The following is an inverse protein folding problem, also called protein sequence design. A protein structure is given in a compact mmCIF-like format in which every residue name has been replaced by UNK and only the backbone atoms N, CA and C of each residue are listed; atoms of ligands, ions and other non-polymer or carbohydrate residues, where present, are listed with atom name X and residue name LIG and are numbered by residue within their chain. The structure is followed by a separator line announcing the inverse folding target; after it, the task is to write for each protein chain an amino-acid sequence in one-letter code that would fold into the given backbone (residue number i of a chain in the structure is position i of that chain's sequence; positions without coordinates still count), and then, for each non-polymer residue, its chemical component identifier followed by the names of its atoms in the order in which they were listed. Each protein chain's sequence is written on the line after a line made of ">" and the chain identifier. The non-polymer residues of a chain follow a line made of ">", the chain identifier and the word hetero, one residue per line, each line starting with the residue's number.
data_IF_366672353579
#
_entry.id   IF_366672353579
#
_cell.length_a   1.000
_cell.length_b   1.000
_cell.length_c   1.000
_cell.angle_alpha   90.00
_cell.angle_beta   90.00
_cell.angle_gamma   90.00
#
_symmetry.space_group_name_H-M   'P 1'
#
loop_
_entity.id
_entity.type
_entity.pdbx_description
1 polymer ?
#
# COMPACT_ATOMS: atom_id res chain seq x y z
N UNK A 1 -7.41 2.82 -14.62
CA UNK A 1 -7.15 3.21 -13.36
C UNK A 1 -6.06 2.22 -12.82
N UNK A 2 -4.85 3.52 -12.34
CA UNK A 2 -3.48 2.51 -11.91
C UNK A 2 -3.17 2.54 -10.28
N UNK A 3 -2.78 1.45 -10.18
CA UNK A 3 -2.64 1.10 -8.88
C UNK A 3 -2.43 2.20 -7.64
N UNK A 4 -1.66 3.14 -8.66
CA UNK A 4 -0.73 4.05 -7.43
C UNK A 4 -2.04 4.91 -7.67
N UNK A 5 -3.10 5.31 -8.59
CA UNK A 5 -4.50 5.94 -8.20
C UNK A 5 -5.58 5.82 -6.83
N UNK A 6 -5.31 4.16 -7.05
CA UNK A 6 -5.77 4.01 -5.92
C UNK A 6 -5.52 4.01 -4.33
N UNK A 7 -4.22 3.58 -4.23
CA UNK A 7 -3.96 3.71 -3.00
C UNK A 7 -3.99 5.41 -2.62
N UNK A 8 -3.93 6.94 -3.43
CA UNK A 8 -4.04 8.37 -3.53
C UNK A 8 -5.28 8.62 -2.88
N UNK A 9 -6.64 7.70 -3.38
CA UNK A 9 -7.83 7.95 -3.04
C UNK A 9 -8.39 7.21 -1.81
N UNK A 10 -7.79 6.47 -1.22
CA UNK A 10 -7.73 5.28 0.17
C UNK A 10 -9.01 6.17 0.84
N UNK A 11 -8.64 7.64 1.02
CA UNK A 11 -9.77 8.63 2.07
C UNK A 11 -10.93 8.75 1.89
N UNK A 12 -11.05 7.82 0.23
CA UNK A 12 -12.82 8.19 -0.28
C UNK A 12 -13.90 7.19 -0.28
N UNK A 13 -12.96 5.56 0.56
CA UNK A 13 -13.82 4.79 1.14
C UNK A 13 -13.51 4.87 3.11
N UNK A 14 -14.87 4.04 3.49
CA UNK A 14 -14.44 4.01 4.81
C UNK A 14 -13.38 2.89 5.24
N UNK A 15 -12.91 2.85 6.35
CA UNK A 15 -11.48 1.86 6.46
C UNK A 15 -11.66 0.63 6.68
N UNK A 16 -12.83 -0.21 6.77
CA UNK A 16 -12.76 -1.67 6.22
C UNK A 16 -12.71 -2.17 4.85
N UNK A 17 -13.93 -0.74 3.44
CA UNK A 17 -13.99 -1.12 2.79
C UNK A 17 -12.71 -1.01 2.15
N UNK A 18 -12.03 -0.02 2.52
CA UNK A 18 -10.77 -0.03 1.84
C UNK A 18 -9.67 -1.03 2.04
N UNK A 19 -9.53 -1.62 3.02
CA UNK A 19 -9.04 -2.45 3.83
C UNK A 19 -9.32 -4.00 2.71
N UNK A 20 -10.69 -4.46 2.05
CA UNK A 20 -10.85 -5.27 1.99
C UNK A 20 -10.58 -4.84 0.42
N UNK A 21 -10.57 -4.02 -0.31
CA UNK A 21 -9.68 -3.44 -1.77
C UNK A 21 -8.59 -3.67 -1.70
N UNK A 22 -8.21 -3.38 -0.52
CA UNK A 22 -6.58 -4.11 -0.56
C UNK A 22 -5.80 -5.05 -0.32
N UNK A 23 -6.29 -5.97 0.23
CA UNK A 23 -6.37 -7.09 0.15
C UNK A 23 -6.83 -8.42 -1.21
N UNK A 24 -8.04 -7.57 -2.17
CA UNK A 24 -8.28 -8.08 -3.27
C UNK A 24 -7.14 -7.68 -4.13
N UNK A 25 -6.21 -6.56 -4.29
CA UNK A 25 -5.46 -6.36 -5.39
C UNK A 25 -4.04 -6.95 -4.69
N UNK A 26 -3.65 -6.70 -3.38
CA UNK A 26 -2.63 -7.15 -2.93
C UNK A 26 -2.73 -9.00 -3.36
N UNK A 27 -3.63 -9.98 -3.24
CA UNK A 27 -3.82 -11.36 -3.65
C UNK A 27 -3.66 -11.14 -5.14
N UNK A 28 -4.38 -10.74 -5.90
CA UNK A 28 -3.70 -10.60 -7.18
C UNK A 28 -2.57 -10.51 -7.73
N UNK A 29 -1.89 -9.28 -7.44
CA UNK A 29 -0.67 -9.14 -7.78
C UNK A 29 0.35 -10.00 -7.28
N UNK A 30 0.27 -10.91 -6.07
CA UNK A 30 0.89 -12.06 -5.49
C UNK A 30 0.70 -13.39 -6.39
N UNK A 31 -0.41 -13.41 -7.08
CA UNK A 31 -1.24 -14.40 -8.36
C UNK A 31 -1.62 -15.71 -6.97
N UNK A 32 -2.13 -14.78 -6.02
CA UNK A 32 -2.88 -15.33 -5.51
C UNK A 32 -4.76 -15.46 -5.74
N UNK A 33 -5.17 -15.82 -6.95
CA UNK A 33 -6.06 -15.62 -7.78
C UNK A 33 -7.34 -15.77 -7.21
N UNK A 34 -7.50 -17.02 -6.39
CA UNK A 34 -8.67 -17.11 -5.74
C UNK A 34 -8.53 -16.34 -4.03
N UNK A 35 -7.69 -16.05 -3.44
CA UNK A 35 -7.88 -15.10 -1.95
C UNK A 35 -8.47 -14.02 -3.11
N UNK A 36 -7.57 -13.25 -4.09
CA UNK A 36 -7.78 -12.47 -4.73
C UNK A 36 -9.65 -11.93 -5.20
N UNK A 37 -10.45 -12.83 -5.95
CA UNK A 37 -11.63 -13.16 -6.08
C UNK A 37 -12.69 -13.00 -4.81
N UNK A 38 -11.96 -13.67 -3.82
CA UNK A 38 -12.86 -13.77 -2.59
C UNK A 38 -13.08 -12.48 -1.78
N UNK A 39 -11.53 -11.57 -1.61
CA UNK A 39 -11.66 -9.98 -1.43
C UNK A 39 -12.68 -9.12 -2.38
N UNK A 40 -12.41 -9.39 -3.84
CA UNK A 40 -13.52 -8.47 -4.16
C UNK A 40 -14.48 -8.43 -3.73
N UNK A 41 -15.18 -9.75 -3.98
CA UNK A 41 -16.56 -10.17 -3.75
C UNK A 41 -16.94 -8.98 -2.05
N UNK A 42 -16.01 -9.71 -1.26
CA UNK A 42 -16.42 -9.02 0.25
C UNK A 42 -15.77 -7.22 0.23
N UNK A 43 -15.27 -7.10 -0.47
CA UNK A 43 -14.90 -5.41 -0.84
C UNK A 43 -16.08 -4.87 -1.39
N UNK A 44 -16.73 -5.14 -3.01
CA UNK A 44 -18.29 -4.58 -2.58
C UNK A 44 -19.03 -5.08 -2.35
N UNK A 45 -19.42 -5.98 -1.51
CA UNK A 45 -20.33 -6.19 -0.42
C UNK A 45 -20.19 -4.59 0.85
N UNK A 46 -18.79 -4.48 1.17
CA UNK A 46 -18.74 -3.59 2.36
C UNK A 46 -19.39 -2.19 1.67
N UNK A 47 -18.78 -2.20 -0.47
CA UNK A 47 -18.92 -0.58 -0.58
C UNK A 47 -19.99 -0.43 -0.72
N UNK A 48 -20.52 -1.53 -1.11
CA UNK A 48 -22.56 -1.00 -1.44
C UNK A 48 -23.34 -1.02 -0.19
N UNK A 49 -22.97 -1.62 1.07
CA UNK A 49 -22.98 -1.20 2.25
C UNK A 49 -22.89 0.39 2.82
N UNK A 50 -21.65 0.76 2.37
CA UNK A 50 -21.22 2.15 2.60
C UNK A 50 -22.21 3.00 1.55
N UNK A 51 -22.72 2.86 -0.03
CA UNK A 51 -23.21 3.58 -0.45
C UNK A 51 -24.70 3.39 -0.18
N UNK A 52 -25.22 2.49 0.48
CA UNK A 52 -26.90 2.42 0.96
C UNK A 52 -26.60 3.24 2.24
N UNK A 53 -25.89 2.89 3.05
CA UNK A 53 -25.78 3.54 4.19
C UNK A 53 -25.55 5.18 4.41
N UNK A 54 -25.03 6.11 3.81
CA UNK A 54 -24.98 7.00 2.96
C UNK A 54 -26.15 7.37 2.24
N UNK A 55 -27.17 6.70 1.73
CA UNK A 55 -27.87 7.28 1.21
C UNK A 55 -29.34 7.10 2.34
N UNK A 56 -29.63 6.34 2.74
CA UNK A 56 -30.70 6.33 3.87
C UNK A 56 -30.22 6.07 5.17
N UNK A 57 -29.08 6.20 5.95
CA UNK A 57 -28.82 6.36 7.14
C UNK A 57 -28.83 4.98 7.80
N UNK A 58 -28.97 3.93 7.50
CA UNK A 58 -29.45 2.11 8.17
C UNK A 58 -28.49 1.51 7.84
N UNK A 59 -28.21 0.78 8.69
CA UNK A 59 -27.18 -0.24 8.19
C UNK A 59 -27.42 -1.30 7.90
N UNK A 60 -27.34 -1.61 7.00
CA UNK A 60 -27.18 -2.94 5.67
C UNK A 60 -26.71 -4.22 6.20
N UNK A 61 -27.18 -5.13 6.40
CA UNK A 61 -26.74 -6.84 7.14
C UNK A 61 -26.96 -8.33 6.34
N UNK A 62 -27.77 -7.80 4.84
CA UNK A 62 -27.86 -8.45 3.77
C UNK A 62 -27.23 -9.04 3.44
N UNK A 63 -27.02 -9.92 2.42
CA UNK A 63 -26.27 -10.50 1.50
C UNK A 63 -26.03 -9.74 0.28
N UNK A 64 -24.65 -9.76 -0.18
CA UNK A 64 -24.69 -9.09 -1.92
C UNK A 64 -25.64 -9.23 -2.40
N UNK A 65 -26.75 -10.33 -2.71
CA UNK A 65 -27.33 -10.13 -3.74
C UNK A 65 -28.94 -9.34 -3.52
N UNK A 66 -28.90 -9.21 -2.27
CA UNK A 66 -30.21 -7.74 -1.84
C UNK A 66 -29.28 -6.70 -1.75
N UNK A 67 -28.14 -6.61 -1.54
CA UNK A 67 -28.01 -5.41 -1.57
C UNK A 67 -27.66 -4.66 -2.53
N UNK A 68 -27.30 -5.82 -3.59
CA UNK A 68 -27.35 -5.27 -5.20
C UNK A 68 -29.01 -4.71 -5.63
N UNK A 69 -30.01 -5.42 -4.95
CA UNK A 69 -31.11 -4.88 -5.12
C UNK A 69 -31.65 -4.33 -5.02
N UNK A 70 -30.98 -3.59 -3.54
CA UNK A 70 -31.67 -2.53 -3.04
C UNK A 70 -31.39 -1.37 -3.51
N UNK A 71 -29.90 -1.45 -3.53
CA UNK A 71 -29.35 -0.28 -4.49
C UNK A 71 -30.11 0.25 -5.85
N UNK A 72 -30.12 -0.94 -6.44
CA UNK A 72 -30.80 -0.82 -8.14
C UNK A 72 -32.58 0.01 -7.73
N UNK A 73 -33.18 -0.27 -6.69
CA UNK A 73 -34.18 0.02 -6.33
C UNK A 73 -33.96 1.86 -5.77
N UNK A 74 -33.05 2.05 -4.82
CA UNK A 74 -33.10 3.29 -4.61
C UNK A 74 -32.31 4.48 -5.96
N UNK A 75 -31.53 3.76 -6.78
CA UNK A 75 -31.38 4.43 -8.08
C UNK A 75 -32.36 4.69 -8.78
N UNK A 76 -33.46 3.54 -8.91
CA UNK A 76 -34.68 3.89 -10.13
C UNK A 76 -35.89 5.25 -9.11
N UNK A 77 -35.77 4.74 -7.68
CA UNK A 77 -37.02 5.17 -7.08
C UNK A 77 -36.15 6.61 -6.59
N UNK A 78 -35.42 7.09 -6.26
CA UNK A 78 -35.09 8.06 -5.31
C UNK A 78 -35.08 9.45 -6.19
N UNK A 79 -35.53 10.68 -6.21
CA UNK A 79 -35.43 11.46 -6.62
C UNK A 79 -34.29 13.08 -6.18
N UNK A 80 -33.66 12.25 -5.03
CA UNK A 80 -32.74 12.90 -4.53
C UNK A 80 -31.34 12.67 -5.45
N UNK A 81 -30.56 11.93 -5.88
CA UNK A 81 -29.52 11.62 -6.58
C UNK A 81 -29.71 11.69 -7.60
N UNK A 82 -28.66 12.44 -7.97
CA UNK A 82 -28.06 12.78 -9.22
C UNK A 82 -28.10 11.93 -10.70
N UNK A 83 -29.17 12.69 -12.16
CA UNK A 83 -28.64 11.38 -13.16
C UNK A 83 -27.53 11.23 -13.52
N UNK A 84 -26.36 11.63 -12.50
CA UNK A 84 -25.00 11.32 -13.28
C UNK A 84 -24.61 9.78 -12.40
N UNK A 85 -24.88 10.57 -10.91
CA UNK A 85 -24.96 9.29 -9.82
C UNK A 85 -25.54 7.84 -10.15
N UNK A 86 -26.93 7.75 -10.72
CA UNK A 86 -27.46 6.90 -10.78
C UNK A 86 -26.71 6.45 -12.25
N UNK A 87 -26.49 6.80 -13.11
CA UNK A 87 -25.67 6.50 -14.22
C UNK A 87 -24.85 5.34 -13.90
N UNK A 88 -23.92 5.94 -13.16
CA UNK A 88 -22.53 5.57 -12.77
C UNK A 88 -22.92 4.25 -11.71
N UNK A 89 -23.73 4.72 -10.87
CA UNK A 89 -23.94 3.60 -9.91
C UNK A 89 -25.03 2.42 -10.59
N UNK A 90 -25.71 2.34 -11.55
CA UNK A 90 -26.19 1.38 -12.41
C UNK A 90 -25.32 1.09 -12.83
N UNK A 91 -24.16 1.29 -13.34
CA UNK A 91 -23.26 0.52 -14.38
C UNK A 91 -22.62 -0.29 -13.18
N UNK A 92 -22.36 0.17 -12.03
CA UNK A 92 -22.00 -0.30 -10.99
C UNK A 92 -22.64 -1.62 -10.68
N UNK A 93 -23.82 -1.50 -10.62
CA UNK A 93 -24.35 -3.03 -10.02
C UNK A 93 -23.82 -3.92 -10.82
N UNK A 94 -24.41 -3.50 -12.12
CA UNK A 94 -24.07 -4.37 -12.98
C UNK A 94 -22.70 -5.47 -13.00
N UNK A 95 -21.68 -4.48 -12.42
CA UNK A 95 -20.43 -5.18 -12.53
C UNK A 95 -20.27 -5.52 -11.04
N UNK A 96 -21.03 -5.48 -10.02
CA UNK A 96 -20.93 -6.78 -8.67
C UNK A 96 -21.47 -7.47 -9.16
N UNK A 97 -22.40 -7.73 -10.06
CA UNK A 97 -23.10 -8.66 -10.15
C UNK A 97 -22.45 -9.93 -10.99
N UNK A 98 -21.54 -9.41 -11.93
CA UNK A 98 -20.40 -10.27 -12.65
C UNK A 98 -19.62 -10.61 -11.56
N UNK A 99 -18.97 -9.81 -10.64
CA UNK A 99 -18.36 -10.37 -9.41
C UNK A 99 -18.05 -11.42 -9.38
N UNK A 100 -19.54 -11.30 -8.72
CA UNK A 100 -20.46 -12.01 -7.60
C UNK A 100 -20.70 -13.75 -8.23
N UNK A 101 -20.89 -13.62 -9.87
CA UNK A 101 -21.33 -15.08 -10.04
C UNK A 101 -19.79 -15.31 -10.34
N UNK A 102 -18.78 -14.97 -11.10
CA UNK A 102 -17.74 -15.49 -11.51
C UNK A 102 -17.09 -15.84 -10.08
N UNK A 103 -16.82 -15.25 -8.67
CA UNK A 103 -16.70 -15.98 -7.33
C UNK A 103 -17.46 -17.17 -7.07
N UNK A 104 -18.70 -16.95 -7.33
CA UNK A 104 -19.61 -18.28 -6.84
C UNK A 104 -18.99 -19.44 -7.71
N UNK A 105 -19.05 -19.16 -8.88
CA UNK A 105 -18.46 -20.17 -9.69
C UNK A 105 -17.07 -20.52 -9.31
N UNK A 106 -16.21 -19.77 -8.95
CA UNK A 106 -14.49 -20.37 -8.58
C UNK A 106 -14.41 -21.02 -6.95
N UNK A 107 -15.44 -20.48 -5.94
CA UNK A 107 -15.90 -21.16 -5.12
C UNK A 107 -16.12 -22.60 -5.00
N UNK A 108 -17.04 -22.63 -5.88
CA UNK A 108 -17.70 -24.44 -6.24
C UNK A 108 -17.42 -25.05 -7.16
N UNK A 109 -16.55 -24.83 -7.82
CA UNK A 109 -15.64 -25.21 -9.02
C UNK A 109 -14.74 -26.02 -8.27
N UNK A 110 -14.87 -27.67 -8.16
CA UNK A 110 -14.71 -28.62 -8.05
C UNK A 110 -12.92 -29.19 -8.02
N UNK A 111 -12.44 -28.52 -9.22
CA UNK A 111 -11.39 -28.90 -9.63
C UNK A 111 -11.11 -29.50 -11.31
N UNK A 112 -12.17 -28.89 -11.92
CA UNK A 112 -11.95 -29.69 -13.28
C UNK A 112 -11.03 -28.73 -14.24
N UNK A 113 -11.17 -27.27 -14.30
CA UNK A 113 -10.97 -26.06 -14.91
C UNK A 113 -9.92 -25.00 -13.95
N UNK A 114 -8.64 -25.34 -13.72
CA UNK A 114 -7.28 -25.22 -13.24
C UNK A 114 -6.75 -23.81 -14.12
N UNK A 115 -7.34 -23.76 -15.46
CA UNK A 115 -6.94 -23.07 -16.83
C UNK A 115 -7.81 -21.33 -16.90
N UNK A 116 -8.65 -21.45 -15.67
CA UNK A 116 -9.82 -20.22 -15.83
C UNK A 116 -9.73 -19.41 -14.90
N UNK A 117 -8.61 -19.98 -13.98
CA UNK A 117 -8.56 -19.11 -12.60
C UNK A 117 -7.89 -17.77 -12.54
N UNK A 118 -7.14 -17.55 -13.64
CA UNK A 118 -6.13 -16.39 -13.91
C UNK A 118 -7.09 -15.81 -14.89
N UNK A 119 -8.00 -15.98 -15.58
CA UNK A 119 -9.05 -15.07 -16.35
C UNK A 119 -10.18 -14.52 -15.75
N UNK A 120 -10.46 -15.17 -14.91
CA UNK A 120 -11.59 -14.80 -13.93
C UNK A 120 -11.60 -14.03 -13.09
N UNK A 121 -10.04 -13.91 -12.78
CA UNK A 121 -9.28 -13.57 -11.35
C UNK A 121 -9.39 -11.65 -12.16
N UNK A 122 -8.51 -11.79 -13.65
CA UNK A 122 -8.12 -11.05 -13.84
C UNK A 122 -9.51 -10.07 -14.52
N UNK A 123 -10.83 -10.77 -14.98
CA UNK A 123 -11.59 -9.63 -15.50
C UNK A 123 -12.25 -9.21 -14.05
N UNK A 124 -12.40 -9.79 -13.01
CA UNK A 124 -12.56 -9.61 -11.59
C UNK A 124 -11.56 -8.19 -11.46
N UNK A 125 -10.80 -8.59 -11.43
CA UNK A 125 -9.56 -6.98 -10.85
C UNK A 125 -10.29 -6.11 -11.73
N UNK A 126 -10.06 -6.38 -12.86
CA UNK A 126 -10.42 -4.82 -14.24
C UNK A 126 -11.93 -4.64 -14.00
N UNK A 127 -12.93 -5.17 -13.27
CA UNK A 127 -14.25 -5.32 -12.92
C UNK A 127 -14.50 -3.88 -11.51
N UNK A 128 -13.39 -4.64 -10.78
CA UNK A 128 -12.91 -3.81 -9.49
C UNK A 128 -12.66 -2.54 -9.37
N UNK A 129 -11.18 -2.40 -10.56
CA UNK A 129 -11.05 -1.03 -10.86
C UNK A 129 -12.00 -0.33 -11.73
N UNK A 130 -12.42 -0.82 -12.36
CA UNK A 130 -14.16 0.10 -12.85
C UNK A 130 -14.81 0.40 -12.08
N UNK A 131 -15.10 -0.29 -11.08
CA UNK A 131 -16.03 0.12 -9.89
C UNK A 131 -15.73 1.31 -9.57
N UNK A 132 -14.36 0.78 -8.83
CA UNK A 132 -13.39 1.94 -8.20
C UNK A 132 -13.21 3.17 -8.87
N UNK A 133 -13.11 3.18 -10.36
CA UNK A 133 -13.15 4.49 -10.82
C UNK A 133 -14.43 5.27 -11.39
N UNK A 134 -15.47 4.53 -10.89
CA UNK A 134 -16.75 5.18 -11.05
C UNK A 134 -17.19 6.10 -9.74
N UNK A 135 -16.90 5.24 -8.85
CA UNK A 135 -16.90 5.01 -7.55
C UNK A 135 -16.74 6.82 -7.16
N UNK A 136 -15.17 7.02 -7.31
CA UNK A 136 -14.85 8.38 -6.69
C UNK A 136 -15.40 9.35 -7.37
N UNK A 137 -16.29 9.39 -8.63
CA UNK A 137 -16.83 10.41 -8.91
C UNK A 137 -18.05 10.48 -8.93
N UNK A 138 -18.72 9.21 -8.01
CA UNK A 138 -19.68 10.03 -7.11
C UNK A 138 -20.13 10.83 -6.00
N UNK A 139 -21.28 11.14 -5.51
CA UNK A 139 -21.32 12.18 -5.23
C UNK A 139 -21.20 11.69 -3.18
N UNK A 140 -21.59 10.24 -3.12
CA UNK A 140 -21.38 9.58 -2.16
C UNK A 140 -20.22 9.53 -1.74
N UNK A 141 -19.12 9.14 -2.71
CA UNK A 141 -17.64 9.39 -2.68
C UNK A 141 -17.05 10.40 -1.55
N UNK A 142 -17.73 11.21 -3.05
CA UNK A 142 -17.21 13.18 -2.07
C UNK A 142 -17.36 13.04 -0.99
N UNK A 143 -18.92 12.93 0.00
CA UNK A 143 -19.17 12.72 1.07
C UNK A 143 -18.39 12.50 2.02
N UNK A 144 -17.91 10.64 1.60
CA UNK A 144 -17.08 10.07 2.27
C UNK A 144 -15.98 10.62 2.52
N UNK A 145 -15.57 11.50 1.72
CA UNK A 145 -13.80 12.30 1.64
C UNK A 145 -13.72 13.13 2.69
N UNK A 146 -14.88 13.98 2.32
CA UNK A 146 -15.26 15.25 3.38
C UNK A 146 -15.05 14.80 4.65
N UNK A 147 -16.01 13.70 5.03
CA UNK A 147 -15.85 13.32 6.54
C UNK A 147 -14.62 12.66 6.98
N UNK A 148 -13.96 11.65 6.33
CA UNK A 148 -12.40 10.87 6.47
C UNK A 148 -11.27 11.98 6.70
N UNK A 149 -11.85 13.99 5.63
CA UNK A 149 -10.56 14.07 5.81
C UNK A 149 -10.56 14.97 7.16
N UNK A 150 -12.05 15.15 7.03
CA UNK A 150 -12.27 15.98 8.78
C UNK A 150 -11.55 15.02 9.87
N UNK A 151 -11.59 14.05 9.69
CA UNK A 151 -11.40 13.04 11.08
C UNK A 151 -9.74 13.21 10.46
N UNK A 152 -9.31 13.07 9.78
CA UNK A 152 -7.99 12.71 9.58
C UNK A 152 -7.04 14.20 10.03
N UNK A 153 -7.42 15.41 9.44
CA UNK A 153 -7.04 16.81 10.12
C UNK A 153 -7.28 16.93 11.39
N UNK A 154 -8.47 16.61 11.67
CA UNK A 154 -8.25 16.22 13.61
C UNK A 154 -7.25 16.02 14.44
N UNK A 155 -6.56 14.32 13.49
CA UNK A 155 -5.56 13.80 14.21
C UNK A 155 -4.28 14.07 13.79
N UNK A 156 -4.26 15.18 12.75
CA UNK A 156 -3.01 15.91 12.37
C UNK A 156 -2.44 17.04 13.49
N UNK A 157 -0.88 16.46 13.65
CA UNK A 157 -0.25 17.84 15.23
C UNK A 157 -0.88 19.54 14.27
N UNK A 158 -0.85 19.97 15.38
CA UNK A 158 -1.58 21.49 15.35
C UNK A 158 -0.46 21.98 14.08
N UNK A 159 0.86 21.90 14.50
CA UNK A 159 2.04 22.48 14.14
C UNK A 159 2.61 21.20 12.39
N UNK A 160 2.87 22.01 11.46
CA UNK A 160 3.13 21.56 10.72
C UNK A 160 4.20 20.46 10.22
N UNK A 161 4.73 19.23 9.66
CA UNK A 161 5.89 18.58 10.29
C UNK A 161 7.13 19.19 9.25
N UNK A 162 8.43 19.63 10.73
CA UNK A 162 9.02 20.59 10.42
C UNK A 162 10.72 19.75 10.65
N UNK A 163 10.87 18.45 11.16
CA UNK A 163 12.04 18.04 11.00
C UNK A 163 12.26 16.93 9.73
N UNK A 164 12.74 17.22 9.28
CA UNK A 164 13.36 16.41 7.67
C UNK A 164 14.00 15.02 7.91
N UNK A 165 13.24 14.42 7.58
CA UNK A 165 14.10 12.71 7.74
C UNK A 165 14.22 12.92 5.76
N UNK A 166 15.65 11.62 5.66
CA UNK A 166 15.76 11.22 4.02
C UNK A 166 14.74 9.75 4.09
N UNK A 167 14.54 9.05 3.42
CA UNK A 167 13.68 8.16 3.46
C UNK A 167 14.43 7.45 2.03
N UNK A 168 15.14 6.36 2.13
CA UNK A 168 16.08 5.63 1.45
C UNK A 168 15.32 4.54 1.11
N UNK A 169 14.36 4.13 -0.04
CA UNK A 169 13.45 2.93 -0.48
C UNK A 169 13.62 3.03 -1.90
N UNK A 170 13.17 1.34 -2.06
CA UNK A 170 12.86 1.15 -3.60
C UNK A 170 11.32 1.82 -4.56
N UNK A 171 12.25 1.92 -5.78
CA UNK A 171 10.91 2.51 -6.26
C UNK A 171 9.72 1.27 -6.25
N UNK A 172 8.45 1.89 -5.26
CA UNK A 172 7.32 0.14 -5.74
C UNK A 172 7.17 -0.24 -6.69
N UNK A 173 6.64 -1.24 -6.95
CA UNK A 173 6.00 -1.84 -8.05
C UNK A 173 4.65 -3.15 -7.60
N UNK A 174 4.65 -3.42 -6.67
CA UNK A 174 3.53 -3.83 -5.82
C UNK A 174 2.21 -2.75 -5.41
N UNK A 175 1.34 -3.08 -5.52
CA UNK A 175 -0.14 -2.30 -4.92
C UNK A 175 0.78 -1.97 -2.99
N UNK A 176 1.14 -3.33 -2.27
CA UNK A 176 1.54 -3.73 -0.98
C UNK A 176 2.52 -2.57 -0.50
N UNK A 177 3.57 -2.51 -1.35
CA UNK A 177 4.63 -1.74 -1.56
C UNK A 177 4.49 -0.35 -1.18
N UNK A 178 3.32 0.16 -2.23
CA UNK A 178 3.05 1.35 -3.13
C UNK A 178 2.20 2.12 -1.28
N UNK A 179 1.40 1.15 -0.83
CA UNK A 179 0.19 1.28 0.21
C UNK A 179 1.34 1.28 1.82
N UNK A 180 1.89 0.84 2.14
CA UNK A 180 2.70 0.51 2.80
C UNK A 180 3.75 1.70 3.35
N UNK A 181 4.68 2.42 2.02
CA UNK A 181 5.39 3.38 1.77
C UNK A 181 4.47 4.67 2.42
N UNK A 182 3.60 4.97 1.53
CA UNK A 182 2.58 5.98 1.37
C UNK A 182 1.89 5.95 3.30
N UNK A 183 1.58 4.94 3.60
CA UNK A 183 0.86 5.04 4.91
C UNK A 183 2.22 4.99 6.18
N UNK A 184 3.22 4.45 5.76
CA UNK A 184 4.39 5.23 6.73
C UNK A 184 5.02 6.64 6.87
N UNK A 185 4.85 6.72 5.72
CA UNK A 185 5.17 8.32 5.68
C UNK A 185 4.30 9.17 5.93
N UNK A 186 3.24 8.93 5.55
CA UNK A 186 1.63 9.53 6.34
C UNK A 186 1.75 9.27 7.95
N UNK A 187 2.32 8.28 8.53
CA UNK A 187 2.83 7.87 9.98
C UNK A 187 3.70 8.86 10.21
N UNK A 188 4.73 9.09 9.76
CA UNK A 188 6.08 9.91 10.09
C UNK A 188 5.22 11.77 9.88
N UNK A 189 4.28 12.17 9.32
CA UNK A 189 4.46 12.99 9.25
C UNK A 189 2.88 13.47 10.73
N UNK A 190 2.48 12.37 10.86
CA UNK A 190 1.19 12.55 12.08
C UNK A 190 2.39 12.87 13.44
N UNK A 191 3.79 12.22 13.54
CA UNK A 191 4.53 12.13 14.50
C UNK A 191 5.23 13.87 14.18
N UNK A 192 5.63 14.78 13.44
CA UNK A 192 5.74 15.71 12.97
C UNK A 192 6.98 15.44 12.33
N UNK A 193 7.92 14.11 12.14
CA UNK A 193 8.51 13.96 11.01
C UNK A 193 8.68 14.36 9.15
N UNK A 194 9.09 15.37 8.65
CA UNK A 194 9.09 15.59 7.03
C UNK A 194 9.71 14.65 6.63
N UNK A 195 8.94 13.40 5.79
CA UNK A 195 9.61 12.61 5.20
C UNK A 195 10.05 13.39 3.60
N UNK A 196 11.65 13.07 3.47
CA UNK A 196 11.88 13.85 2.49
C UNK A 196 12.88 12.61 1.37
N UNK A 197 12.31 12.29 0.64
CA UNK A 197 12.79 11.64 -0.73
C UNK A 197 13.27 12.35 -2.48
N UNK A 198 14.21 11.02 -2.74
CA UNK A 198 14.86 11.85 -3.90
C UNK A 198 13.93 11.25 -5.35
N UNK A 199 13.36 11.89 -5.59
CA UNK A 199 12.91 11.75 -6.83
C UNK A 199 13.55 11.38 -8.35
N UNK A 200 13.09 9.74 -9.31
CA UNK A 200 13.72 10.06 -10.32
C UNK A 200 14.15 11.50 -11.52
N UNK A 201 12.92 11.92 -11.08
CA UNK A 201 13.13 13.12 -11.74
C UNK A 201 14.12 14.66 -11.50
N UNK A 202 14.84 13.95 -10.20
CA UNK A 202 15.88 15.18 -9.39
C UNK A 202 17.12 14.72 -9.70
N UNK A 203 17.23 13.82 -10.68
CA UNK A 203 18.82 13.28 -10.60
C UNK A 203 19.28 14.27 -12.01
N UNK A 204 20.75 14.88 -12.18
CA UNK A 204 21.44 15.39 -13.25
C UNK A 204 21.82 13.90 -13.68
N UNK A 205 21.58 13.01 -14.75
CA UNK A 205 22.15 11.95 -15.63
C UNK A 205 23.62 12.04 -15.49
N UNK A 206 24.01 13.17 -15.63
CA UNK A 206 25.76 12.84 -15.29
C UNK A 206 26.22 13.15 -13.92
N UNK A 207 25.29 13.30 -12.70
CA UNK A 207 26.01 13.40 -11.07
C UNK A 207 24.74 13.20 -10.30
N UNK A 208 24.29 11.67 -10.68
CA UNK A 208 22.82 11.61 -9.84
C UNK A 208 23.23 10.85 -8.43
N UNK A 209 24.85 11.07 -7.74
CA UNK A 209 25.18 11.42 -6.57
C UNK A 209 24.89 12.87 -5.66
N UNK A 210 25.41 13.09 -6.86
CA UNK A 210 25.50 15.29 -5.82
C UNK A 210 23.77 15.43 -5.43
N UNK A 211 22.45 14.97 -6.09
CA UNK A 211 21.47 15.50 -5.62
C UNK A 211 21.59 14.48 -4.26
N UNK A 212 21.43 13.23 -4.14
CA UNK A 212 21.24 12.32 -3.20
C UNK A 212 21.94 12.79 -1.92
N UNK A 213 23.46 13.53 -2.00
CA UNK A 213 24.16 13.91 -1.20
C UNK A 213 23.26 15.05 -0.60
N UNK A 214 23.34 16.09 -1.37
CA UNK A 214 22.59 17.45 -1.08
C UNK A 214 21.25 17.51 -0.08
N UNK A 215 20.61 16.17 -0.66
CA UNK A 215 19.44 15.94 0.18
C UNK A 215 20.02 15.52 1.68
N UNK A 216 20.45 14.28 1.99
CA UNK A 216 20.73 14.19 2.67
C UNK A 216 21.37 14.84 3.86
N UNK A 217 22.36 15.88 3.62
CA UNK A 217 22.81 16.87 4.00
C UNK A 217 21.80 17.94 5.02
N UNK A 218 20.73 18.11 4.62
CA UNK A 218 19.45 19.01 4.43
C UNK A 218 18.78 18.02 5.91
N UNK A 219 18.83 16.95 5.31
CA UNK A 219 17.80 15.92 6.81
C UNK A 219 18.99 15.63 7.80
N UNK A 220 18.19 15.41 8.99
CA UNK A 220 18.69 15.19 10.51
C UNK A 220 18.92 13.83 10.88
N UNK A 221 18.27 12.39 9.86
CA UNK A 221 18.90 11.47 10.56
C UNK A 221 18.17 10.58 9.02
N UNK A 222 18.18 9.20 8.23
CA UNK A 222 18.19 8.53 7.23
C UNK A 222 16.83 7.30 7.76
N UNK A 223 16.25 7.00 7.05
CA UNK A 223 15.57 5.99 6.95
C UNK A 223 15.60 5.06 6.21
N UNK A 224 16.34 3.27 5.99
CA UNK A 224 16.47 2.73 5.18
C UNK A 224 15.18 2.06 5.21
N UNK A 225 14.40 1.09 3.98
CA UNK A 225 13.35 0.78 3.96
C UNK A 225 13.79 -0.68 2.77
N UNK A 226 14.13 -1.51 3.29
CA UNK A 226 14.78 -2.55 2.59
C UNK A 226 13.34 -3.48 2.07
N UNK A 227 12.92 -3.27 1.23
CA UNK A 227 12.02 -4.09 -0.02
C UNK A 227 12.19 -4.78 -0.71
N UNK A 228 11.45 -6.27 -1.36
CA UNK A 228 11.87 -7.18 -1.89
C UNK A 228 12.00 -6.15 -3.37
N UNK A 229 12.93 -6.05 -4.30
CA UNK A 229 12.66 -5.70 -5.62
C UNK A 229 13.09 -6.92 -6.94
N UNK A 230 13.88 -7.84 -6.18
CA UNK A 230 14.12 -9.07 -7.35
C UNK A 230 14.23 -10.47 -6.40
N UNK A 231 14.11 -11.33 -7.38
CA UNK A 231 13.74 -12.74 -6.60
C UNK A 231 14.70 -14.04 -7.48
N UNK A 232 15.46 -14.23 -7.20
CA UNK A 232 16.35 -15.36 -7.84
C UNK A 232 16.15 -16.90 -7.22
N UNK A 233 15.50 -17.85 -8.25
CA UNK A 233 15.08 -18.86 -7.72
C UNK A 233 16.25 -19.78 -7.62
N UNK A 234 17.67 -19.25 -8.37
CA UNK A 234 18.96 -20.30 -8.28
C UNK A 234 19.87 -19.23 -8.37
N UNK A 235 20.97 -19.38 -6.92
CA UNK A 235 22.12 -18.41 -7.28
C UNK A 235 22.88 -19.21 -6.35
N UNK A 236 24.68 -19.08 -7.26
CA UNK A 236 25.76 -19.52 -7.28
C UNK A 236 26.57 -18.69 -6.29
N UNK A 237 26.92 -18.49 -5.58
CA UNK A 237 27.95 -17.61 -4.60
C UNK A 237 29.69 -18.44 -4.91
N UNK A 238 30.30 -17.45 -4.95
CA UNK A 238 31.95 -17.50 -5.40
C UNK A 238 32.38 -18.75 -6.01
N UNK A 239 31.58 -18.49 -7.18
CA UNK A 239 31.42 -19.60 -8.29
C UNK A 239 33.30 -20.20 -8.57
N UNK A 240 33.49 -21.63 -8.63
CA UNK A 240 34.61 -21.48 -8.30
C UNK A 240 35.91 -21.60 -7.40
N UNK A 241 35.23 -21.50 -6.19
CA UNK A 241 36.25 -21.16 -4.90
C UNK A 241 36.00 -21.93 -4.36
N UNK A 242 36.87 -22.48 -3.51
CA UNK A 242 36.24 -23.22 -1.84
C UNK A 242 35.28 -22.80 -1.13
N UNK A 243 34.96 -21.94 -1.35
CA UNK A 243 34.25 -21.09 -0.38
C UNK A 243 32.37 -21.34 -1.13
N UNK A 244 32.52 -21.45 -2.71
CA UNK A 244 31.36 -21.83 -3.21
C UNK A 244 29.93 -22.64 -2.61
N UNK A 245 29.01 -21.93 -3.02
CA UNK A 245 27.56 -21.91 -1.93
C UNK A 245 26.57 -22.17 -2.87
N UNK A 246 25.37 -22.54 -2.82
CA UNK A 246 24.42 -22.55 -3.70
C UNK A 246 23.09 -21.96 -2.66
N UNK A 247 22.08 -21.88 -3.09
CA UNK A 247 21.25 -20.98 -2.70
C UNK A 247 19.67 -21.06 -3.50
N UNK A 248 18.53 -21.09 -3.28
CA UNK A 248 16.88 -21.01 -3.95
C UNK A 248 16.68 -20.25 -3.61
N UNK A 249 15.59 -19.74 -4.18
CA UNK A 249 14.56 -18.55 -3.75
C UNK A 249 15.24 -16.95 -3.19
N UNK A 250 16.46 -16.66 -3.32
CA UNK A 250 16.69 -15.34 -2.65
C UNK A 250 16.01 -14.34 -2.88
N UNK A 251 15.91 -13.55 -2.13
CA UNK A 251 15.40 -12.01 -2.77
C UNK A 251 16.51 -10.93 -2.46
N UNK A 252 16.11 -10.02 -2.96
CA UNK A 252 17.13 -8.45 -2.86
C UNK A 252 15.94 -7.36 -2.85
N UNK A 253 16.74 -6.61 -2.13
CA UNK A 253 15.96 -5.08 -2.65
C UNK A 253 17.49 -4.75 -3.54
N UNK A 254 16.85 -2.89 -3.79
CA UNK A 254 17.91 -2.71 -4.57
C UNK A 254 18.99 -2.22 -3.89
N UNK A 255 20.15 -1.99 -4.71
CA UNK A 255 21.93 -1.63 -4.23
C UNK A 255 21.77 -0.31 -4.07
N UNK A 256 20.58 0.57 -4.48
CA UNK A 256 21.28 2.31 -4.25
C UNK A 256 20.68 2.15 -2.26
N UNK A 257 19.77 1.51 -1.99
CA UNK A 257 19.78 1.43 -0.65
C UNK A 257 21.43 1.42 0.25
N UNK A 258 22.04 0.63 -0.28
CA UNK A 258 23.31 0.13 0.30
C UNK A 258 24.26 1.88 -0.19
N UNK A 259 24.14 2.48 -1.39
CA UNK A 259 24.66 3.56 -1.31
C UNK A 259 24.34 4.77 -0.47
N UNK A 260 22.75 4.92 -0.11
CA UNK A 260 22.43 5.79 0.15
C UNK A 260 22.17 5.86 1.57
N UNK A 261 22.45 4.95 2.32
CA UNK A 261 22.86 4.23 3.92
C UNK A 261 24.14 4.61 3.78
N UNK A 262 25.30 4.25 2.99
CA UNK A 262 26.79 4.67 3.51
C UNK A 262 26.76 6.12 2.93
N UNK A 263 26.13 6.83 2.17
CA UNK A 263 25.88 8.33 2.43
C UNK A 263 25.76 8.66 3.97
N UNK A 264 24.60 8.76 4.37
CA UNK A 264 24.28 9.06 5.37
C UNK A 264 24.73 8.93 6.34
N UNK A 265 25.61 7.84 6.58
CA UNK A 265 26.38 7.38 7.73
C UNK A 265 27.67 7.91 7.32
N UNK A 266 28.45 8.57 6.17
CA UNK A 266 29.43 8.99 6.03
C UNK A 266 29.62 10.70 6.51
N UNK A 267 28.06 10.98 6.16
CA UNK A 267 27.08 12.15 6.56
C UNK A 267 27.35 11.98 7.82
N UNK A 268 27.49 11.50 8.93
CA UNK A 268 27.42 11.92 10.11
C UNK A 268 25.79 11.14 10.73
N UNK A 269 24.73 11.18 9.84
CA UNK A 269 23.48 11.03 10.25
C UNK A 269 23.07 9.68 10.84
N UNK A 270 21.86 9.80 12.08
CA UNK A 270 21.40 8.82 12.12
C UNK A 270 20.98 8.03 11.45
N UNK A 271 20.84 6.48 11.44
CA UNK A 271 20.45 5.71 10.56
C UNK A 271 19.28 4.62 11.11
N UNK A 272 18.36 4.76 10.70
CA UNK A 272 16.82 3.67 11.11
C UNK A 272 16.81 2.68 9.96
N UNK A 273 16.96 1.66 10.49
CA UNK A 273 16.99 0.66 9.06
C UNK A 273 15.81 -0.08 9.25
N UNK A 274 14.57 -0.36 8.67
CA UNK A 274 13.54 -1.55 8.44
C UNK A 274 14.03 -2.57 7.38
N UNK A 275 13.47 -3.73 7.20
CA UNK A 275 13.44 -4.41 6.18
C UNK A 275 12.80 -5.39 5.81
N UNK A 276 12.20 -6.23 4.95
CA UNK A 276 11.64 -7.42 5.22
C UNK A 276 12.05 -8.68 5.47
N UNK A 277 11.16 -9.19 5.97
CA UNK A 277 12.66 -10.87 7.29
C UNK A 277 12.95 -11.45 5.92
N UNK A 278 12.45 -11.70 4.63
CA UNK A 278 13.27 -12.65 3.45
C UNK A 278 14.22 -11.81 2.77
N UNK A 279 14.37 -10.38 3.03
CA UNK A 279 15.81 -9.84 2.23
C UNK A 279 16.61 -10.51 2.36
N UNK A 280 17.60 -10.78 1.77
CA UNK A 280 18.83 -11.64 1.77
C UNK A 280 19.66 -10.52 2.83
N UNK A 281 20.14 -11.33 3.94
CA UNK A 281 21.02 -10.57 5.08
C UNK A 281 22.59 -9.95 4.12
N UNK A 282 22.44 -8.86 3.77
CA UNK A 282 23.34 -7.86 2.78
C UNK A 282 23.47 -6.40 3.46
N UNK A 283 24.99 -6.14 4.10
CA UNK A 283 25.20 -4.74 3.95
C UNK A 283 24.29 -3.59 5.19
N UNK A 284 23.74 -2.64 5.07
CA UNK A 284 23.16 -1.80 6.21
C UNK A 284 22.21 -3.09 6.62
N UNK A 285 21.39 -4.33 5.64
CA UNK A 285 19.94 -5.13 6.59
C UNK A 285 21.22 -6.52 6.76
N UNK A 286 22.09 -6.33 7.22
CA UNK A 286 23.14 -7.61 7.65
C UNK A 286 22.10 -7.77 8.94
N UNK A 287 21.98 -9.01 9.92
CA UNK A 287 21.48 -9.20 10.79
C UNK A 287 22.05 -9.13 12.26
N UNK A 288 23.57 -9.20 11.92
CA UNK A 288 24.26 -9.99 12.60
C UNK A 288 26.06 -8.74 12.82
N UNK A 289 26.12 -8.10 11.30
CA UNK A 289 27.22 -7.41 11.69
C UNK A 289 26.87 -6.25 10.94
N UNK A 290 25.60 -5.32 11.77
CA UNK A 290 25.89 -4.18 11.34
C UNK A 290 25.56 -3.37 12.91
N UNK A 291 26.25 -2.15 12.71
CA UNK A 291 25.84 -0.70 14.14
C UNK A 291 24.24 -0.20 14.22
N UNK A 292 23.43 -0.73 13.25
CA UNK A 292 22.47 -0.23 13.05
C UNK A 292 21.43 -1.51 12.54
N UNK A 293 21.00 -1.94 13.67
CA UNK A 293 20.11 -3.70 13.25
C UNK A 293 19.20 -3.00 12.87
N UNK A 294 18.46 -4.21 11.57
CA UNK A 294 17.91 -3.75 10.78
C UNK A 294 16.16 -4.44 11.99
N UNK A 295 15.41 -3.73 11.86
CA UNK A 295 13.86 -4.37 12.08
C UNK A 295 13.02 -4.53 11.09
N UNK A 296 12.90 -6.15 11.60
CA UNK A 296 12.12 -6.93 10.05
C UNK A 296 10.71 -6.84 10.12
N UNK A 297 10.16 -6.47 9.26
CA UNK A 297 8.83 -6.73 8.67
C UNK A 297 8.33 -7.63 8.05
N UNK A 298 7.58 -8.78 8.51
CA UNK A 298 6.56 -9.37 7.92
C UNK A 298 5.70 -9.20 6.80
N UNK A 299 5.59 -9.80 6.22
CA UNK A 299 4.45 -10.37 4.91
C UNK A 299 3.44 -10.63 5.73
N UNK A 300 1.77 -9.84 5.69
CA UNK A 300 2.01 -8.86 4.73
C UNK A 300 2.13 -7.74 5.19
N UNK A 301 2.75 -6.98 4.74
CA UNK A 301 3.56 -5.25 4.79
C UNK A 301 2.25 -4.42 5.89
N UNK A 302 2.28 -4.25 6.83
CA UNK A 302 1.57 -3.53 8.30
C UNK A 302 1.74 -2.69 8.62
N UNK A 303 1.98 -1.28 8.56
CA UNK A 303 2.56 0.01 9.28
C UNK A 303 1.93 -0.15 10.61
N UNK A 304 1.27 -0.83 11.08
CA UNK A 304 0.17 -0.91 12.77
C UNK A 304 0.87 -2.12 13.05
N UNK A 305 1.52 -3.05 12.69
CA UNK A 305 2.71 -4.20 13.29
C UNK A 305 3.12 -3.32 14.63
N UNK A 306 4.04 -4.19 15.35
CA UNK A 306 4.44 -4.02 16.24
C UNK A 306 6.33 -3.23 16.19
N UNK A 307 6.71 -3.57 15.06
CA UNK A 307 8.02 -3.49 14.82
C UNK A 307 8.26 -2.38 14.38
N UNK A 308 7.13 -1.88 13.13
CA UNK A 308 7.04 -0.13 12.74
C UNK A 308 6.45 0.75 14.01
N UNK A 309 5.30 0.37 14.58
CA UNK A 309 5.08 1.09 15.91
C UNK A 309 6.32 1.19 16.75
N UNK A 310 7.33 0.46 16.93
CA UNK A 310 9.03 0.75 17.92
C UNK A 310 9.27 1.60 17.51
N UNK A 311 9.61 1.45 15.73
CA UNK A 311 10.31 2.23 14.99
C UNK A 311 9.63 4.09 15.25
N UNK A 312 8.03 4.15 14.49
CA UNK A 312 8.38 5.29 14.70
C UNK A 312 8.19 6.10 16.24
N UNK A 313 8.00 5.41 17.20
CA UNK A 313 8.52 5.66 18.29
C UNK A 313 9.92 6.10 18.55
N UNK A 314 10.91 5.55 18.10
CA UNK A 314 12.51 6.03 18.17
C UNK A 314 12.96 6.71 17.38
N UNK A 315 11.82 6.92 16.28
CA UNK A 315 12.43 8.13 15.71
C UNK A 315 11.90 9.64 16.01
N UNK A 316 10.76 9.44 16.83
CA UNK A 316 9.96 10.91 17.77
C UNK A 316 10.90 10.70 18.59
N UNK A 317 11.34 10.37 19.64
CA UNK A 317 12.28 10.04 20.72
C UNK A 317 12.83 10.88 20.10
N UNK A 318 13.89 10.43 19.34
CA UNK A 318 15.23 11.13 18.61
C UNK A 318 14.96 12.55 18.23
N UNK A 319 13.94 12.56 17.47
CA UNK A 319 14.10 14.24 17.02
C UNK A 319 13.56 14.89 17.85
N UNK A 320 12.55 14.52 18.81
CA UNK A 320 12.48 15.71 20.60
C UNK A 320 13.77 15.49 21.39
N UNK A 321 14.65 14.46 21.26
CA UNK A 321 16.25 15.10 21.79
C UNK A 321 17.09 15.91 20.82
N UNK A 322 16.74 16.03 19.67
CA UNK A 322 17.71 17.18 18.66
C UNK A 322 16.97 18.36 19.09
N UNK A 323 15.77 18.42 19.28
CA UNK A 323 15.25 19.79 19.13
C UNK A 323 15.65 20.57 20.54
N UNK A 324 16.28 19.65 21.42
CA UNK A 324 16.41 20.17 23.07
C UNK A 324 18.07 20.46 23.78
N UNK A 325 18.69 20.60 22.27
CA UNK A 325 20.01 20.85 21.82
C UNK A 325 20.35 21.85 21.39
#
# INVERSE_FOLDING_TARGET
>A
METKEIVLNKKFFEPLTFSHLSFSLKSYDNRDYFSSAVWAAVFIEALVKDILFYLDGKDHTEELNFLIKNLRTYIETDQAVSLEDKRLMKDMTGRCHEIRVKRNRLVHDTGVERGKIDMDAQDINNNVKQIVSQYLDTSVAQGIYKKNNADHLALMPEKEPTFPVFISTITPHTFEQLEFINSFSESLRAIGILPVRCELTDFDKKDPMKKVKETIEKCKAAIVIGLERSHVYYFKDKEGSREESENTHRKYTSSWLQIESGMAIALGKEVFVLCQKDIHSDGIFDRFWNSYPPIELESPLDVNSDNVQMMLRKIKEFAENCEKQ
#
